data_IF_636895780001
#
_entry.id   IF_636895780001
#
_cell.length_a   1.000
_cell.length_b   1.000
_cell.length_c   1.000
_cell.angle_alpha   90.00
_cell.angle_beta   90.00
_cell.angle_gamma   90.00
#
_symmetry.space_group_name_H-M   'P 1'
#
loop_
_entity.id
_entity.type
_entity.pdbx_description
1 polymer ?
#
# COMPACT_ATOMS: atom_id res chain seq x y z
N UNK A 1 -13.28 9.30 25.27
CA UNK A 1 -13.67 8.39 24.91
C UNK A 1 -13.57 8.06 23.21
N UNK A 2 -12.47 7.88 22.52
CA UNK A 2 -12.54 7.69 20.46
C UNK A 2 -13.87 7.26 20.20
N UNK A 3 -14.89 7.28 20.13
CA UNK A 3 -15.97 5.98 19.91
C UNK A 3 -15.23 5.63 18.29
N UNK A 4 -14.79 4.22 18.20
CA UNK A 4 -14.79 3.25 17.54
C UNK A 4 -15.45 2.97 16.19
N UNK A 5 -16.06 3.95 15.07
CA UNK A 5 -16.90 3.76 13.82
C UNK A 5 -16.13 2.86 12.63
N UNK A 6 -16.34 1.65 13.53
CA UNK A 6 -14.84 1.08 12.74
C UNK A 6 -14.77 0.23 11.14
N UNK A 7 -16.26 -0.30 10.96
CA UNK A 7 -16.69 -1.25 9.75
C UNK A 7 -17.19 -0.77 8.30
N UNK A 8 -18.91 0.38 9.01
CA UNK A 8 -19.93 0.53 7.90
C UNK A 8 -18.60 1.41 6.99
N UNK A 9 -18.16 2.65 7.56
CA UNK A 9 -17.68 3.49 6.77
C UNK A 9 -16.70 3.38 5.69
N UNK A 10 -15.72 2.15 6.32
CA UNK A 10 -14.30 1.40 5.83
C UNK A 10 -14.74 0.66 4.54
N UNK A 11 -15.56 -0.03 4.53
CA UNK A 11 -16.34 -0.88 3.43
C UNK A 11 -16.81 -0.08 2.18
N UNK A 12 -17.74 0.90 2.95
CA UNK A 12 -18.36 2.13 1.09
C UNK A 12 -17.09 2.97 1.02
N UNK A 13 -16.19 3.00 1.77
CA UNK A 13 -14.79 3.74 0.95
C UNK A 13 -14.50 2.86 0.07
N UNK A 14 -13.73 1.59 0.33
CA UNK A 14 -12.96 1.23 -0.63
C UNK A 14 -13.92 0.97 -1.82
N UNK A 15 -15.46 0.38 -1.96
CA UNK A 15 -16.41 0.27 -2.64
C UNK A 15 -16.35 1.31 -3.72
N UNK A 16 -16.40 2.81 -3.21
CA UNK A 16 -15.94 4.04 -3.35
C UNK A 16 -15.00 4.23 -4.34
N UNK A 17 -13.91 3.56 -3.70
CA UNK A 17 -12.51 3.81 -4.30
C UNK A 17 -12.45 3.00 -5.53
N UNK A 18 -12.77 1.55 -5.76
CA UNK A 18 -12.96 0.59 -6.86
C UNK A 18 -13.59 1.25 -7.96
N UNK A 19 -14.52 2.05 -7.24
CA UNK A 19 -15.03 2.69 -8.49
C UNK A 19 -14.04 3.75 -9.75
N UNK A 20 -13.04 4.04 -9.10
CA UNK A 20 -12.15 5.08 -9.09
C UNK A 20 -12.42 6.71 -8.51
N UNK A 21 -13.55 6.58 -7.35
CA UNK A 21 -13.41 7.59 -6.95
C UNK A 21 -12.07 8.81 -6.29
N UNK A 22 -11.78 9.77 -6.92
CA UNK A 22 -10.86 9.97 -5.93
C UNK A 22 -10.33 10.13 -4.92
N UNK A 23 -11.74 10.92 -4.36
CA UNK A 23 -12.07 11.40 -3.01
C UNK A 23 -11.72 10.42 -2.34
N UNK A 24 -11.95 9.46 -2.51
CA UNK A 24 -12.38 8.00 -1.95
C UNK A 24 -10.73 7.18 -1.86
N UNK A 25 -9.94 7.33 -3.04
CA UNK A 25 -8.58 6.59 -2.85
C UNK A 25 -7.70 7.65 -2.28
N UNK A 26 -8.20 8.76 -2.82
CA UNK A 26 -7.00 9.69 -1.17
C UNK A 26 -7.06 9.57 0.19
N UNK A 27 -8.72 9.49 0.40
CA UNK A 27 -8.91 9.41 1.70
C UNK A 27 -8.04 7.58 2.43
N UNK A 28 -8.42 6.44 1.78
CA UNK A 28 -7.60 5.38 1.89
C UNK A 28 -5.92 5.66 2.02
N UNK A 29 -5.61 6.15 1.13
CA UNK A 29 -4.07 6.64 1.33
C UNK A 29 -3.94 7.68 2.07
N UNK A 30 -4.74 8.59 2.85
CA UNK A 30 -4.36 9.44 4.05
C UNK A 30 -4.34 8.47 5.18
N UNK A 31 -5.35 7.60 5.44
CA UNK A 31 -5.49 6.51 6.39
C UNK A 31 -4.74 6.00 6.45
N UNK A 32 -3.83 5.19 5.61
CA UNK A 32 -2.88 3.80 5.40
C UNK A 32 -1.08 4.62 5.41
N UNK A 33 -0.75 5.23 4.58
CA UNK A 33 0.31 5.80 3.92
C UNK A 33 1.16 5.86 5.27
N UNK A 34 1.17 6.65 6.22
CA UNK A 34 2.34 6.47 7.12
C UNK A 34 2.34 5.48 7.67
N UNK A 35 1.49 4.35 7.64
CA UNK A 35 1.97 2.92 8.58
C UNK A 35 2.50 2.08 7.31
N UNK A 36 1.98 2.46 6.05
CA UNK A 36 2.78 1.50 4.96
C UNK A 36 4.10 1.85 4.30
N UNK A 37 4.56 2.93 4.54
CA UNK A 37 5.78 3.73 4.29
C UNK A 37 6.42 3.15 5.67
N UNK A 38 5.86 3.02 6.91
CA UNK A 38 6.78 2.54 8.13
C UNK A 38 7.22 0.81 7.71
N UNK A 39 5.83 0.21 7.16
CA UNK A 39 6.33 -1.41 6.50
C UNK A 39 7.29 -1.51 5.63
N UNK A 40 7.54 -0.24 4.35
CA UNK A 40 7.96 -0.38 3.48
C UNK A 40 9.54 -0.34 3.98
N UNK A 41 9.75 0.52 5.36
CA UNK A 41 10.77 1.09 5.65
C UNK A 41 11.85 0.01 6.61
N UNK A 42 10.69 -1.02 6.58
CA UNK A 42 11.44 -2.43 7.37
C UNK A 42 12.09 -3.54 6.84
N UNK A 43 12.60 -2.75 4.98
CA UNK A 43 12.62 -3.67 4.19
C UNK A 43 13.77 -2.83 3.68
N UNK A 44 13.46 -1.11 3.57
CA UNK A 44 14.35 -0.61 2.47
C UNK A 44 15.12 0.54 4.03
N UNK A 45 16.16 0.60 3.61
CA UNK A 45 16.80 1.46 4.35
C UNK A 45 17.18 2.64 4.22
N UNK A 46 17.25 3.45 2.99
CA UNK A 46 16.91 4.72 2.33
C UNK A 46 15.44 5.34 2.44
N UNK A 47 15.11 6.71 2.69
CA UNK A 47 13.46 6.68 3.22
C UNK A 47 12.99 7.17 1.20
N UNK A 48 13.50 7.69 0.71
CA UNK A 48 13.40 8.08 -0.62
C UNK A 48 12.75 6.94 -1.61
N UNK A 49 13.55 6.02 -1.54
CA UNK A 49 13.29 4.92 -1.60
C UNK A 49 12.44 3.86 -1.48
N UNK A 50 12.56 4.20 0.10
CA UNK A 50 11.05 3.69 0.50
C UNK A 50 9.37 4.56 0.47
N UNK A 51 9.77 5.53 0.50
CA UNK A 51 8.29 5.93 0.00
C UNK A 51 8.16 5.92 -1.84
N UNK A 52 9.01 5.68 -2.62
CA UNK A 52 9.05 5.60 -4.16
C UNK A 52 8.36 3.90 -3.76
N UNK A 53 8.60 2.88 -3.65
CA UNK A 53 7.76 2.16 -3.44
C UNK A 53 7.00 1.76 -3.04
N UNK A 54 6.57 2.49 -1.66
CA UNK A 54 5.30 2.88 -0.78
C UNK A 54 4.49 3.39 -2.44
N UNK A 55 4.76 4.44 -3.17
CA UNK A 55 3.71 5.02 -4.08
C UNK A 55 3.22 4.07 -5.00
N UNK A 56 4.51 3.40 -5.23
CA UNK A 56 4.28 2.08 -6.88
C UNK A 56 2.96 1.39 -6.00
N UNK A 57 3.15 0.97 -5.17
CA UNK A 57 2.61 -0.41 -4.29
C UNK A 57 1.40 0.32 -4.26
N UNK A 58 0.79 1.44 -3.69
CA UNK A 58 -0.21 2.15 -3.90
C UNK A 58 -1.09 2.58 -5.17
N UNK A 59 -0.46 2.51 -6.07
CA UNK A 59 -0.66 2.44 -7.41
C UNK A 59 -1.64 1.18 -7.49
N UNK A 60 -0.50 0.10 -6.93
CA UNK A 60 -0.81 -1.15 -7.72
C UNK A 60 -2.33 -1.70 -6.34
N UNK A 61 -2.31 -0.76 -5.13
CA UNK A 61 -3.50 -1.23 -4.64
C UNK A 61 -4.88 -0.59 -5.05
N UNK A 62 -4.35 0.64 -5.41
CA UNK A 62 -6.27 0.98 -6.44
C UNK A 62 -6.17 0.67 -7.80
N UNK A 63 -5.33 0.11 -8.78
CA UNK A 63 -5.43 -0.56 -9.94
C UNK A 63 -6.26 -1.98 -9.37
N UNK A 64 -5.94 -2.60 -8.79
CA UNK A 64 -6.47 -4.15 -8.32
C UNK A 64 -7.56 -3.97 -6.89
N UNK A 65 -8.00 -2.94 -7.11
CA UNK A 65 -9.05 -2.91 -5.57
C UNK A 65 -10.01 -3.60 -5.54
N UNK A 66 -10.39 -3.60 -7.28
CA UNK A 66 -11.62 -4.66 -7.58
C UNK A 66 -11.73 -6.30 -7.03
N UNK A 67 -10.48 -6.53 -6.96
CA UNK A 67 -10.20 -7.87 -6.54
C UNK A 67 -10.25 -8.10 -4.87
N UNK A 68 -10.19 -6.87 -4.20
CA UNK A 68 -10.44 -7.23 -2.94
C UNK A 68 -11.71 -7.96 -2.48
N UNK A 69 -12.01 -9.16 -1.95
CA UNK A 69 -12.87 -9.94 -1.97
C UNK A 69 -13.43 -9.92 -0.73
N UNK A 70 -13.00 -8.42 0.26
CA UNK A 70 -13.26 -8.57 1.81
C UNK A 70 -13.36 -9.70 2.98
N UNK A 71 -12.32 -10.60 2.25
CA UNK A 71 -11.68 -11.61 2.93
C UNK A 71 -10.51 -10.95 4.13
N UNK A 72 -10.28 -10.63 5.67
CA UNK A 72 -9.84 -10.36 6.04
C UNK A 72 -9.72 -8.74 6.27
N UNK A 73 -9.26 -7.78 6.67
CA UNK A 73 -8.96 -6.31 6.97
C UNK A 73 -8.08 -5.80 5.75
N UNK A 74 -8.66 -5.10 4.99
CA UNK A 74 -8.16 -4.19 4.27
C UNK A 74 -6.73 -3.36 4.21
N UNK A 75 -6.46 -3.03 5.48
CA UNK A 75 -5.02 -3.20 5.68
C UNK A 75 -3.62 -4.36 5.35
N UNK A 76 -4.33 -5.12 5.90
CA UNK A 76 -3.61 -6.72 5.67
C UNK A 76 -3.61 -6.82 4.27
N UNK A 77 -4.47 -6.58 3.57
CA UNK A 77 -4.42 -6.80 2.27
C UNK A 77 -3.45 -6.11 1.33
N UNK A 78 -3.32 -4.53 2.06
CA UNK A 78 -2.77 -3.57 1.19
C UNK A 78 -0.68 -4.22 1.85
N UNK A 79 -0.82 -4.34 3.34
CA UNK A 79 0.43 -4.64 3.62
C UNK A 79 0.73 -5.82 3.42
N UNK A 80 0.07 -6.72 2.70
CA UNK A 80 0.76 -7.86 1.98
C UNK A 80 1.27 -7.24 0.58
N UNK A 81 0.73 -6.27 -0.41
CA UNK A 81 1.29 -5.83 -1.55
C UNK A 81 2.49 -4.86 -1.57
N UNK A 82 2.65 -3.86 -0.08
CA UNK A 82 3.76 -3.53 0.11
C UNK A 82 5.13 -4.51 0.50
N UNK A 83 4.98 -5.18 1.18
CA UNK A 83 6.12 -6.20 1.39
C UNK A 83 6.64 -6.92 0.04
N UNK A 84 5.04 -7.45 -1.07
CA UNK A 84 5.54 -7.57 -2.02
C UNK A 84 6.51 -6.57 -3.21
N UNK A 85 6.45 -5.41 -3.02
CA UNK A 85 6.73 -4.35 -3.78
C UNK A 85 8.14 -3.76 -3.32
N UNK A 86 8.40 -4.16 -2.20
CA UNK A 86 9.75 -3.88 -1.31
C UNK A 86 10.79 -5.09 -1.33
N UNK A 87 10.44 -6.08 -1.27
CA UNK A 87 11.03 -7.59 -1.68
C UNK A 87 11.20 -7.30 -3.70
N UNK A 88 10.51 -6.54 -4.09
CA UNK A 88 10.77 -6.64 -5.56
C UNK A 88 11.57 -5.58 -6.34
N UNK A 89 11.46 -4.82 -5.12
CA UNK A 89 12.77 -3.17 -5.38
C UNK A 89 14.22 -4.02 -4.85
N UNK A 90 14.29 -4.47 -4.16
CA UNK A 90 15.45 -5.20 -3.39
C UNK A 90 16.40 -6.26 -4.42
N UNK A 91 15.10 -7.33 -4.72
CA UNK A 91 16.13 -7.87 -5.61
C UNK A 91 16.58 -7.03 -7.34
N UNK A 92 15.91 -6.27 -7.66
CA UNK A 92 16.32 -5.34 -8.67
C UNK A 92 17.25 -4.77 -8.58
N UNK A 93 17.24 -3.76 -7.42
CA UNK A 93 18.29 -3.25 -6.81
C UNK A 93 19.70 -3.94 -6.73
N UNK A 94 19.66 -5.24 -5.78
CA UNK A 94 20.73 -6.20 -6.05
C UNK A 94 21.14 -6.25 -7.28
N UNK A 95 20.12 -7.13 -8.45
CA UNK A 95 20.84 -7.37 -9.76
C UNK A 95 21.57 -6.14 -10.07
N UNK A 96 21.61 -5.08 -10.11
CA UNK A 96 22.17 -4.04 -10.67
C UNK A 96 23.73 -3.65 -10.16
N UNK A 97 23.79 -3.78 -9.07
CA UNK A 97 24.96 -3.52 -8.28
C UNK A 97 26.09 -5.10 -9.11
N UNK A 98 25.62 -6.17 -9.46
CA UNK A 98 26.06 -7.40 -9.64
C UNK A 98 26.56 -6.96 -11.58
N UNK A 99 25.81 -6.24 -12.00
CA UNK A 99 26.13 -6.28 -13.37
C UNK A 99 27.63 -5.33 -13.74
N UNK A 100 28.21 -4.53 -13.24
CA UNK A 100 29.56 -4.27 -12.98
C UNK A 100 30.45 -5.31 -13.29
N UNK A 101 30.35 -5.91 -14.51
CA UNK A 101 31.78 -6.43 -14.96
C UNK A 101 31.38 -6.69 -16.58
#
# INVERSE_FOLDING_TARGET
>A
MKVIQLFKNESQLIKRAAQNNREAQQKLYEIHSGKMLSVCRQYIRDLHDAEDVMLSAFFKVFTHLKDFKFEGSFEGWVRRIMIREAISFLRKKKNLEFQED
#
